data_IF_086199158562
#
_entry.id   IF_086199158562
#
_cell.length_a   1.000
_cell.length_b   1.000
_cell.length_c   1.000
_cell.angle_alpha   90.00
_cell.angle_beta   90.00
_cell.angle_gamma   90.00
#
_symmetry.space_group_name_H-M   'P 1'
#
loop_
_entity.id
_entity.type
_entity.pdbx_description
1 polymer ?
#
# COMPACT_ATOMS: atom_id res chain seq x y z
N UNK A 1 4.18 -5.12 -44.99
CA UNK A 1 5.59 -5.66 -44.20
C UNK A 1 6.94 -6.41 -45.41
N UNK A 2 5.92 -6.41 -46.72
CA UNK A 2 6.51 -7.37 -47.55
C UNK A 2 7.41 -6.93 -48.04
N UNK A 3 7.76 -5.82 -48.43
CA UNK A 3 9.22 -5.01 -49.31
C UNK A 3 10.43 -5.15 -47.78
N UNK A 4 10.89 -5.46 -48.47
CA UNK A 4 13.24 -5.96 -47.27
C UNK A 4 13.06 -4.34 -46.84
N UNK A 5 13.03 -3.24 -47.57
CA UNK A 5 13.70 -2.22 -47.05
C UNK A 5 12.39 -1.78 -45.77
N UNK A 6 11.59 -2.19 -45.85
CA UNK A 6 10.51 -1.73 -44.71
C UNK A 6 10.78 -1.90 -43.44
N UNK A 7 10.58 -3.29 -43.54
CA UNK A 7 11.38 -4.43 -42.29
C UNK A 7 12.28 -4.02 -41.59
N UNK A 8 13.36 -3.38 -42.38
CA UNK A 8 14.82 -3.03 -42.12
C UNK A 8 14.57 -1.52 -41.20
N UNK A 9 14.12 -0.45 -41.75
CA UNK A 9 13.68 0.63 -41.11
C UNK A 9 12.77 0.44 -39.75
N UNK A 10 11.87 -0.55 -39.95
CA UNK A 10 10.99 -0.45 -38.73
C UNK A 10 12.23 -1.19 -37.43
N UNK A 11 13.12 -2.34 -37.75
CA UNK A 11 14.37 -2.54 -36.61
C UNK A 11 14.76 -1.64 -36.50
N UNK A 12 15.77 -1.16 -36.93
CA UNK A 12 16.18 0.00 -36.83
C UNK A 12 15.76 1.07 -35.83
N UNK A 13 14.78 1.29 -36.38
CA UNK A 13 13.67 2.58 -34.88
C UNK A 13 13.73 1.60 -34.08
N UNK A 14 13.61 0.22 -34.15
CA UNK A 14 12.89 -0.63 -32.87
C UNK A 14 14.26 -0.55 -31.83
N UNK A 15 16.19 -0.51 -32.41
CA UNK A 15 16.88 -0.18 -31.62
C UNK A 15 17.41 0.91 -30.93
N UNK A 16 16.56 2.00 -31.61
CA UNK A 16 16.86 3.37 -31.21
C UNK A 16 15.77 3.90 -30.33
N UNK A 17 14.52 3.09 -30.32
CA UNK A 17 14.15 3.55 -28.82
C UNK A 17 13.40 2.09 -28.05
N UNK A 18 14.57 1.40 -27.98
CA UNK A 18 15.10 0.77 -27.09
C UNK A 18 13.37 -0.58 -26.98
N UNK A 19 13.04 -0.75 -28.11
CA UNK A 19 12.02 -1.78 -27.93
C UNK A 19 12.23 -3.12 -28.25
N UNK A 20 12.26 -3.95 -27.14
CA UNK A 20 12.22 -5.36 -27.85
C UNK A 20 11.30 -6.05 -28.21
N UNK A 21 9.76 -5.94 -28.02
CA UNK A 21 8.59 -6.28 -28.64
C UNK A 21 7.89 -5.18 -29.42
N UNK A 22 7.12 -5.15 -30.51
CA UNK A 22 6.58 -3.94 -31.28
C UNK A 22 5.55 -5.11 -31.96
N UNK A 23 4.77 -4.37 -31.47
CA UNK A 23 3.33 -4.73 -32.40
C UNK A 23 3.13 -3.82 -33.72
N UNK A 24 2.65 -5.16 -34.94
CA UNK A 24 2.38 -4.83 -35.95
C UNK A 24 0.94 -4.70 -36.59
N UNK A 25 0.54 -3.67 -37.14
CA UNK A 25 -0.62 -3.78 -37.68
C UNK A 25 -0.37 -3.85 -39.49
N UNK A 26 -1.58 -4.63 -40.37
CA UNK A 26 -1.23 -4.34 -41.81
C UNK A 26 0.01 -5.29 -42.29
N UNK A 27 0.19 -5.76 -41.87
CA UNK A 27 1.46 -7.24 -41.88
C UNK A 27 1.35 -7.70 -43.40
N UNK A 28 0.01 -8.04 -43.93
CA UNK A 28 -0.05 -8.01 -45.74
C UNK A 28 0.62 -9.27 -45.89
N UNK A 29 0.22 -10.23 -45.02
CA UNK A 29 0.66 -11.75 -45.14
C UNK A 29 -0.49 -12.85 -45.35
N UNK A 30 -0.45 -13.45 -46.98
CA UNK A 30 -1.23 -14.77 -47.12
C UNK A 30 -1.33 -15.94 -46.07
N UNK A 31 -0.36 -15.94 -44.95
CA UNK A 31 -0.14 -17.27 -43.77
C UNK A 31 -0.06 -16.56 -42.84
N UNK A 32 -0.27 -17.55 -41.99
CA UNK A 32 0.11 -17.47 -40.44
C UNK A 32 1.82 -17.76 -40.00
N UNK A 33 3.15 -17.49 -39.81
CA UNK A 33 4.21 -17.74 -39.90
C UNK A 33 5.24 -16.93 -38.68
N UNK A 34 6.38 -17.73 -39.03
CA UNK A 34 7.55 -17.02 -38.48
C UNK A 34 8.96 -16.40 -39.40
N UNK A 35 9.39 -15.46 -39.01
CA UNK A 35 10.15 -14.98 -40.54
C UNK A 35 11.76 -14.57 -39.18
N UNK A 36 13.11 -14.84 -39.35
CA UNK A 36 14.14 -14.28 -39.10
C UNK A 36 14.39 -13.13 -40.12
N UNK A 37 14.52 -11.88 -39.66
CA UNK A 37 15.35 -10.70 -40.60
C UNK A 37 16.59 -11.15 -40.60
N UNK A 38 17.65 -10.74 -42.05
CA UNK A 38 19.36 -10.86 -41.73
C UNK A 38 20.10 -10.26 -40.19
N UNK A 39 18.97 -9.10 -39.73
CA UNK A 39 19.29 -8.22 -38.45
C UNK A 39 19.01 -8.98 -37.55
N UNK A 40 18.88 -9.96 -37.23
CA UNK A 40 18.63 -10.97 -36.29
C UNK A 40 17.16 -11.17 -35.50
N UNK A 41 16.53 -9.73 -36.11
CA UNK A 41 14.86 -9.51 -35.80
C UNK A 41 14.34 -10.67 -36.45
N UNK A 42 12.99 -11.29 -35.41
CA UNK A 42 12.17 -11.97 -35.19
C UNK A 42 11.21 -11.40 -35.78
N UNK A 43 9.98 -11.73 -36.90
CA UNK A 43 8.89 -11.14 -37.13
C UNK A 43 7.68 -12.66 -37.02
N UNK A 44 6.87 -12.23 -36.48
CA UNK A 44 5.68 -13.91 -35.97
C UNK A 44 4.37 -12.53 -36.77
N UNK A 45 3.76 -13.37 -37.41
CA UNK A 45 2.42 -13.04 -38.18
C UNK A 45 1.29 -13.90 -38.35
N UNK A 46 -0.08 -13.50 -38.29
CA UNK A 46 -1.34 -13.85 -38.53
C UNK A 46 -1.45 -13.17 -39.79
N UNK A 47 -2.24 -14.52 -41.00
CA UNK A 47 -2.37 -13.91 -42.17
C UNK A 47 -3.91 -15.09 -42.49
N UNK A 48 -4.45 -14.29 -43.65
CA UNK A 48 -5.86 -15.34 -43.79
C UNK A 48 -5.52 -15.94 -45.13
N UNK A 49 -5.68 -17.06 -45.01
CA UNK A 49 -5.62 -17.95 -46.40
C UNK A 49 -6.88 -18.22 -47.51
N UNK A 50 -7.54 -17.21 -47.41
CA UNK A 50 -8.75 -16.83 -48.19
C UNK A 50 -8.11 -15.81 -49.74
N UNK A 51 -7.71 -16.92 -50.47
CA UNK A 51 -7.17 -16.07 -51.75
C UNK A 51 -8.26 -14.90 -52.64
N UNK A 52 -9.37 -14.35 -52.09
CA UNK A 52 -10.41 -13.80 -53.02
C UNK A 52 -10.69 -12.21 -52.00
N UNK A 53 -9.71 -11.66 -50.84
CA UNK A 53 -10.14 -10.66 -50.50
C UNK A 53 -8.78 -10.07 -50.58
N UNK A 54 -8.34 -8.85 -50.75
CA UNK A 54 -7.81 -7.87 -51.16
C UNK A 54 -6.86 -7.93 -50.18
N UNK A 55 -5.29 -8.00 -50.41
CA UNK A 55 -4.51 -8.04 -49.06
C UNK A 55 -4.27 -6.57 -48.39
N UNK A 56 -5.18 -6.86 -47.76
CA UNK A 56 -5.48 -5.54 -46.56
C UNK A 56 -4.97 -5.59 -45.22
N UNK A 57 -5.43 -6.88 -44.83
CA UNK A 57 -5.13 -7.61 -43.56
C UNK A 57 -4.11 -8.49 -42.69
N UNK A 58 -3.89 -8.41 -41.77
CA UNK A 58 -2.62 -9.15 -40.80
C UNK A 58 -2.19 -8.47 -39.80
N UNK A 59 -1.78 -8.98 -38.65
CA UNK A 59 -1.02 -8.29 -37.42
C UNK A 59 0.29 -9.44 -37.52
N UNK A 60 0.89 -9.10 -36.23
CA UNK A 60 2.18 -9.62 -35.97
C UNK A 60 2.84 -8.96 -35.15
N UNK A 61 3.97 -9.55 -34.50
CA UNK A 61 4.94 -9.09 -33.77
C UNK A 61 6.44 -9.16 -34.28
N UNK A 62 7.10 -7.89 -34.07
CA UNK A 62 8.69 -7.56 -34.46
C UNK A 62 9.27 -7.90 -33.05
N UNK A 63 9.91 -9.26 -32.95
CA UNK A 63 10.87 -9.35 -31.80
C UNK A 63 12.40 -9.13 -31.97
N UNK A 64 13.19 -8.64 -30.60
CA UNK A 64 14.54 -8.78 -31.27
C UNK A 64 14.93 -10.14 -30.64
N UNK A 65 16.20 -10.25 -31.19
CA UNK A 65 17.01 -11.64 -30.88
C UNK A 65 16.52 -12.33 -29.23
N UNK A 66 16.63 -11.58 -28.73
CA UNK A 66 16.84 -11.64 -26.64
C UNK A 66 15.16 -11.69 -26.88
N UNK A 67 13.90 -11.16 -26.93
CA UNK A 67 12.43 -11.65 -27.03
C UNK A 67 12.22 -12.76 -27.67
N UNK A 68 12.60 -12.89 -29.17
CA UNK A 68 12.80 -14.59 -29.30
C UNK A 68 13.13 -15.39 -28.55
N UNK A 69 14.47 -15.12 -27.92
CA UNK A 69 14.74 -16.37 -26.67
C UNK A 69 13.73 -16.45 -25.47
N UNK A 70 13.22 -15.74 -25.21
CA UNK A 70 11.87 -15.52 -24.21
C UNK A 70 10.55 -16.08 -24.77
N UNK A 71 10.34 -15.82 -25.99
CA UNK A 71 8.98 -16.63 -26.19
C UNK A 71 8.50 -17.92 -25.95
N UNK A 72 7.73 -18.58 -25.26
CA UNK A 72 7.03 -19.94 -24.98
C UNK A 72 6.36 -20.42 -25.95
N UNK A 73 5.51 -19.50 -26.58
CA UNK A 73 4.35 -19.96 -27.20
C UNK A 73 4.00 -18.98 -28.41
N UNK A 74 3.09 -19.02 -29.03
CA UNK A 74 2.31 -18.31 -29.96
C UNK A 74 1.48 -18.87 -30.64
N UNK A 75 0.16 -18.22 -31.08
CA UNK A 75 -0.83 -18.52 -31.57
C UNK A 75 -1.50 -17.83 -32.60
N UNK A 76 -1.85 -18.39 -33.71
CA UNK A 76 -2.70 -16.80 -34.45
C UNK A 76 -4.07 -17.31 -34.43
N UNK A 77 -4.86 -16.41 -33.89
CA UNK A 77 -6.51 -16.15 -33.72
C UNK A 77 -6.94 -15.80 -35.16
N UNK A 78 -6.82 -14.97 -35.80
CA UNK A 78 -7.21 -14.43 -36.85
C UNK A 78 -6.87 -13.07 -37.36
N UNK A 79 -6.97 -12.44 -38.74
CA UNK A 79 -6.30 -11.83 -39.36
C UNK A 79 -5.96 -10.67 -38.68
N UNK A 80 -6.92 -10.45 -37.54
CA UNK A 80 -6.97 -9.28 -36.31
C UNK A 80 -6.14 -9.45 -35.06
N UNK A 81 -5.78 -10.43 -34.69
CA UNK A 81 -5.79 -11.24 -33.62
C UNK A 81 -4.50 -12.36 -33.15
N UNK A 82 -3.30 -12.24 -32.53
CA UNK A 82 -2.22 -13.29 -32.95
C UNK A 82 -1.85 -12.68 -31.19
N UNK A 83 -1.67 -14.04 -30.45
CA UNK A 83 -1.18 -14.27 -28.80
C UNK A 83 0.18 -14.82 -28.96
N UNK A 84 1.13 -14.33 -28.16
CA UNK A 84 2.33 -14.75 -27.54
C UNK A 84 2.63 -14.75 -26.25
N UNK A 85 3.15 -15.81 -25.87
CA UNK A 85 3.46 -15.93 -24.15
C UNK A 85 5.18 -15.96 -24.45
N UNK A 86 5.53 -14.91 -23.41
CA UNK A 86 7.14 -14.71 -23.25
C UNK A 86 7.22 -14.77 -21.77
N UNK A 87 8.25 -14.96 -21.46
CA UNK A 87 8.75 -14.88 -20.15
C UNK A 87 8.94 -13.51 -20.12
N UNK A 88 9.12 -12.97 -18.79
CA UNK A 88 9.14 -11.52 -17.98
C UNK A 88 10.30 -11.20 -18.07
N UNK A 89 11.19 -11.74 -18.22
CA UNK A 89 13.07 -11.65 -17.77
C UNK A 89 13.47 -10.60 -19.52
N UNK A 90 12.35 -9.94 -20.13
CA UNK A 90 13.56 -9.64 -21.27
C UNK A 90 14.47 -8.21 -20.86
N UNK A 91 14.66 -7.72 -19.81
CA UNK A 91 15.74 -6.49 -19.24
C UNK A 91 16.59 -7.54 -18.73
N UNK A 92 18.05 -7.36 -19.34
CA UNK A 92 19.45 -7.46 -18.45
C UNK A 92 20.15 -6.66 -18.72
N UNK A 93 20.28 -5.94 -17.55
CA UNK A 93 21.75 -5.04 -16.96
C UNK A 93 21.29 -3.23 -16.72
N UNK A 94 20.12 -3.25 -16.12
CA UNK A 94 20.76 -2.72 -14.54
C UNK A 94 19.51 -2.74 -13.65
N UNK A 95 20.21 -3.16 -12.58
CA UNK A 95 18.92 -3.45 -11.65
C UNK A 95 17.98 -2.22 -11.66
N UNK A 96 16.70 -3.45 -11.89
CA UNK A 96 15.37 -2.14 -11.92
C UNK A 96 15.28 -1.44 -11.00
N UNK A 97 15.17 -0.14 -11.10
CA UNK A 97 15.25 1.06 -10.09
C UNK A 97 14.26 0.44 -8.71
N UNK A 98 12.84 0.16 -9.52
CA UNK A 98 12.20 -0.87 -8.00
C UNK A 98 12.96 -1.85 -7.59
N UNK A 99 13.77 -2.79 -7.95
CA UNK A 99 14.07 -4.04 -7.24
C UNK A 99 15.58 -3.63 -6.26
N UNK A 100 16.58 -2.23 -7.19
CA UNK A 100 17.30 -1.92 -6.40
C UNK A 100 17.18 -1.21 -5.08
N UNK A 101 15.84 -0.16 -5.28
CA UNK A 101 15.14 0.41 -4.29
C UNK A 101 14.47 -0.55 -3.49
N UNK A 102 13.79 -1.59 -3.61
CA UNK A 102 13.06 -2.64 -2.48
C UNK A 102 14.73 -2.89 -2.00
N UNK A 103 15.34 -3.41 -2.26
CA UNK A 103 17.15 -3.95 -1.94
C UNK A 103 17.21 -2.90 -0.43
N UNK A 104 17.28 -1.89 -1.52
CA UNK A 104 18.02 -1.26 -0.12
C UNK A 104 17.29 -1.00 1.18
N UNK A 105 15.81 -0.55 0.74
CA UNK A 105 14.59 -0.36 1.57
C UNK A 105 14.49 -1.71 2.25
N UNK A 106 14.80 -2.44 2.05
CA UNK A 106 14.93 -4.13 2.82
C UNK A 106 16.32 -3.85 3.45
N UNK A 107 17.02 -3.73 3.41
CA UNK A 107 18.46 -3.59 4.23
C UNK A 107 18.59 -2.65 5.04
N UNK A 108 17.88 -1.41 4.85
CA UNK A 108 17.82 -0.30 6.02
C UNK A 108 16.99 -0.62 6.85
N UNK A 109 15.31 -0.94 6.65
CA UNK A 109 14.56 -1.82 7.67
C UNK A 109 15.08 -3.16 8.76
N UNK A 110 15.66 -4.08 8.20
CA UNK A 110 16.48 -5.04 8.61
C UNK A 110 17.38 -4.46 9.54
N UNK A 111 18.54 -3.54 8.94
CA UNK A 111 19.34 -2.56 9.92
C UNK A 111 18.70 -1.78 11.12
N UNK A 112 18.46 -1.27 11.14
CA UNK A 112 17.09 -0.75 12.44
C UNK A 112 16.77 -1.65 12.79
N UNK A 113 15.56 -3.07 12.73
CA UNK A 113 15.16 -3.37 13.15
C UNK A 113 16.44 -4.57 14.37
N UNK A 114 17.51 -5.17 13.44
CA UNK A 114 18.52 -5.49 14.35
C UNK A 114 19.07 -4.72 15.65
N UNK A 115 19.47 -3.16 15.04
CA UNK A 115 20.02 -2.35 16.00
C UNK A 115 19.18 -1.73 17.29
N UNK A 116 18.14 -1.31 16.62
CA UNK A 116 16.91 -0.26 17.68
C UNK A 116 16.43 -1.22 17.93
N UNK A 117 15.18 -2.60 17.40
CA UNK A 117 14.22 -3.07 16.92
C UNK A 117 12.95 -2.16 17.14
N UNK A 118 11.63 -2.84 17.05
CA UNK A 118 10.39 -2.15 16.91
C UNK A 118 9.71 -1.21 18.53
N UNK A 119 9.29 -0.11 18.09
CA UNK A 119 8.80 0.74 19.28
C UNK A 119 7.19 -0.44 19.55
N UNK A 120 7.44 -1.03 20.59
CA UNK A 120 6.20 -1.60 20.99
C UNK A 120 5.31 -0.01 21.84
N UNK A 121 4.28 -0.43 20.34
CA UNK A 121 3.16 0.74 20.90
C UNK A 121 2.11 -0.17 21.84
N UNK A 122 2.40 -0.04 22.99
CA UNK A 122 1.73 -0.44 24.35
C UNK A 122 0.45 0.56 24.01
N UNK A 123 -0.54 -0.14 24.47
CA UNK A 123 -2.15 0.59 24.87
C UNK A 123 -1.81 1.66 25.77
N UNK A 124 -2.08 3.13 25.22
CA UNK A 124 -1.87 4.25 26.12
C UNK A 124 -2.45 3.65 27.21
N UNK A 125 -2.21 4.60 28.46
CA UNK A 125 -2.76 4.57 29.71
C UNK A 125 -4.25 4.76 30.02
N UNK A 126 -4.22 6.11 29.24
CA UNK A 126 -5.44 6.34 29.03
C UNK A 126 -6.85 5.81 27.87
N UNK A 127 -6.41 4.92 27.30
CA UNK A 127 -7.27 3.87 26.33
C UNK A 127 -7.54 2.75 26.77
N UNK A 128 -8.57 2.31 26.73
CA UNK A 128 -9.14 1.08 27.32
C UNK A 128 -8.79 0.11 26.11
N UNK A 129 -8.63 -1.27 26.91
CA UNK A 129 -7.90 -2.63 25.99
C UNK A 129 -8.81 -2.88 25.03
N UNK A 130 -9.97 -2.67 24.50
CA UNK A 130 -10.64 -2.85 23.92
C UNK A 130 -11.45 -1.71 22.91
N UNK A 131 -11.19 -0.34 23.38
CA UNK A 131 -10.85 0.47 22.05
C UNK A 131 -9.47 0.13 21.34
N UNK A 132 -8.30 -0.23 22.13
CA UNK A 132 -7.31 -0.54 21.64
C UNK A 132 -7.09 -1.92 20.28
N UNK A 133 -8.06 -2.93 20.93
CA UNK A 133 -7.94 -3.64 19.93
C UNK A 133 -9.05 -3.48 18.64
N UNK A 134 -9.87 -2.56 18.95
CA UNK A 134 -10.84 -2.15 17.49
C UNK A 134 -9.63 -1.34 16.51
N UNK A 135 -8.72 -0.19 17.64
CA UNK A 135 -7.59 -0.08 16.24
C UNK A 135 -6.54 -1.00 15.76
N UNK A 136 -6.74 -1.33 16.70
CA UNK A 136 -5.56 -2.74 15.94
C UNK A 136 -6.24 -3.74 14.92
N UNK A 137 -7.31 -3.45 14.91
CA UNK A 137 -8.21 -4.59 14.03
C UNK A 137 -8.41 -3.90 12.81
N UNK A 138 -8.64 -2.34 12.94
CA UNK A 138 -8.51 -1.33 11.31
C UNK A 138 -7.47 -0.99 10.57
N UNK A 139 -6.20 -1.22 11.77
CA UNK A 139 -4.97 -1.36 10.58
C UNK A 139 -4.49 -2.59 10.07
N UNK A 140 -4.94 -3.64 10.60
CA UNK A 140 -4.71 -4.92 9.76
C UNK A 140 -5.89 -4.76 8.68
N UNK A 141 -7.25 -3.71 8.68
CA UNK A 141 -7.42 -4.22 7.49
C UNK A 141 -7.01 -3.25 6.32
N UNK A 142 -6.30 -1.91 7.25
CA UNK A 142 -5.97 -1.36 5.86
C UNK A 142 -4.66 -1.68 5.37
N UNK A 143 -3.79 -2.89 5.73
CA UNK A 143 -2.85 -3.45 5.40
C UNK A 143 -3.12 -4.25 4.19
N UNK A 144 -4.31 -5.16 4.22
CA UNK A 144 -5.22 -5.57 3.52
C UNK A 144 -5.58 -4.68 1.91
N UNK A 145 -6.45 -3.57 2.61
CA UNK A 145 -6.60 -2.74 1.30
C UNK A 145 -5.54 -2.10 0.51
N UNK A 146 -4.36 -2.30 1.64
CA UNK A 146 -3.22 -1.32 0.89
C UNK A 146 -2.08 -2.49 -0.07
N UNK A 147 -2.29 -4.32 0.38
CA UNK A 147 -1.99 -5.21 -0.47
C UNK A 147 -2.42 -5.62 -1.27
N UNK A 148 -3.74 -5.34 -1.74
CA UNK A 148 -4.48 -5.91 -2.32
C UNK A 148 -4.54 -5.00 -3.78
N UNK A 149 -4.34 -6.56 -4.62
CA UNK A 149 -4.20 -6.30 -6.24
C UNK A 149 -4.93 -6.17 -7.13
N UNK A 150 -6.02 -6.95 -7.05
CA UNK A 150 -7.49 -7.10 -7.75
C UNK A 150 -8.19 -6.36 -7.35
N UNK A 151 -8.91 -5.91 -8.54
CA UNK A 151 -9.98 -5.28 -8.08
C UNK A 151 -10.97 -5.60 -7.21
N UNK A 152 -11.26 -7.37 -7.38
CA UNK A 152 -12.19 -7.61 -6.61
C UNK A 152 -11.86 -7.81 -5.03
N UNK A 153 -10.24 -7.80 -4.74
CA UNK A 153 -10.30 -7.86 -3.41
C UNK A 153 -10.22 -6.75 -2.69
N UNK A 154 -9.61 -5.88 -3.58
CA UNK A 154 -9.90 -4.80 -2.89
C UNK A 154 -11.06 -3.50 -2.96
N UNK A 155 -12.03 -3.94 -3.62
CA UNK A 155 -13.50 -4.03 -3.46
C UNK A 155 -13.84 -4.54 -1.99
N UNK A 156 -13.69 -5.87 -1.61
CA UNK A 156 -14.22 -6.69 -0.36
C UNK A 156 -13.05 -6.22 0.56
N UNK A 157 -12.01 -6.14 0.82
CA UNK A 157 -11.03 -4.98 1.76
C UNK A 157 -11.61 -3.73 2.10
N UNK A 158 -12.11 -3.07 1.27
CA UNK A 158 -12.26 -1.15 1.49
C UNK A 158 -14.03 -1.71 1.85
N UNK A 159 -14.83 -2.80 1.59
CA UNK A 159 -15.73 -2.77 2.34
C UNK A 159 -15.77 -3.52 3.83
N UNK A 160 -15.20 -4.21 4.19
CA UNK A 160 -14.43 -4.62 5.54
C UNK A 160 -13.79 -3.20 6.15
N UNK A 161 -13.45 -2.38 5.36
CA UNK A 161 -12.67 -1.10 6.01
C UNK A 161 -13.96 -0.46 6.48
N UNK A 162 -15.26 -0.08 5.42
CA UNK A 162 -15.94 0.92 5.90
C UNK A 162 -16.39 0.65 7.36
N UNK A 163 -16.77 -0.89 7.00
CA UNK A 163 -17.51 -1.87 8.75
C UNK A 163 -17.06 -1.75 9.72
N UNK A 164 -15.56 -1.74 9.71
CA UNK A 164 -14.69 -1.60 11.10
C UNK A 164 -14.70 -0.23 11.23
N UNK A 165 -14.74 1.05 10.15
CA UNK A 165 -14.89 2.24 10.58
C UNK A 165 -15.84 2.27 11.04
N UNK A 166 -16.84 2.10 10.80
CA UNK A 166 -18.03 2.29 11.51
C UNK A 166 -18.19 1.74 13.54
N UNK A 167 -17.28 0.86 13.78
CA UNK A 167 -17.23 0.50 14.58
C UNK A 167 -16.92 1.56 15.99
N UNK A 168 -17.50 1.98 16.73
CA UNK A 168 -17.46 3.28 17.18
C UNK A 168 -16.38 3.13 18.76
N UNK A 169 -15.53 4.06 18.70
CA UNK A 169 -14.61 4.36 19.66
C UNK A 169 -15.16 4.77 20.72
N UNK A 170 -16.16 4.97 20.62
CA UNK A 170 -16.85 6.00 21.70
C UNK A 170 -18.51 6.14 21.67
N UNK A 171 -19.10 6.19 22.73
CA UNK A 171 -20.46 6.21 22.71
C UNK A 171 -21.36 7.09 21.68
N UNK A 172 -22.30 6.55 21.22
CA UNK A 172 -23.29 7.86 20.19
C UNK A 172 -23.45 8.94 20.99
N UNK A 173 -22.78 10.28 20.65
CA UNK A 173 -22.95 11.47 21.23
C UNK A 173 -24.48 11.56 21.62
N UNK A 174 -25.50 11.91 22.82
CA UNK A 174 -26.37 12.19 23.00
C UNK A 174 -27.02 13.56 21.74
N UNK A 175 -27.97 12.96 20.96
CA UNK A 175 -27.77 13.68 19.87
C UNK A 175 -28.82 14.76 20.72
N UNK A 176 -28.61 16.01 21.56
CA UNK A 176 -28.93 17.36 21.90
C UNK A 176 -29.47 17.98 20.99
N UNK A 177 -30.57 18.27 20.83
CA UNK A 177 -30.99 19.54 20.01
C UNK A 177 -30.57 21.07 20.64
N UNK A 178 -29.25 21.03 20.03
CA UNK A 178 -28.76 22.45 20.28
C UNK A 178 -29.47 23.35 19.46
N UNK A 179 -29.58 24.33 20.68
CA UNK A 179 -30.37 26.06 19.93
C UNK A 179 -29.40 27.05 19.31
N UNK A 180 -29.60 27.12 18.41
CA UNK A 180 -28.95 27.86 17.21
C UNK A 180 -29.62 29.32 16.88
N UNK A 181 -29.22 30.30 16.45
CA UNK A 181 -30.42 31.70 16.24
C UNK A 181 -30.83 31.52 14.55
N UNK A 182 -31.70 32.53 14.86
CA UNK A 182 -32.12 32.75 13.53
C UNK A 182 -31.41 34.26 13.10
N UNK A 183 -31.77 34.23 12.02
CA UNK A 183 -31.00 35.82 11.18
C UNK A 183 -31.27 37.28 11.76
N UNK A 184 -32.54 37.00 12.91
CA UNK A 184 -33.06 38.52 14.02
C UNK A 184 -32.12 37.96 14.89
N UNK A 185 -31.51 36.98 15.13
CA UNK A 185 -30.53 36.65 16.37
C UNK A 185 -31.66 36.11 17.55
N UNK A 186 -33.06 35.34 17.40
CA UNK A 186 -33.96 34.67 18.38
C UNK A 186 -33.24 33.71 18.41
N UNK A 187 -33.23 32.96 19.37
CA UNK A 187 -32.77 31.34 19.47
C UNK A 187 -33.56 30.78 19.47
N UNK A 188 -33.85 29.47 18.34
CA UNK A 188 -34.41 28.37 18.02
C UNK A 188 -34.08 27.61 19.36
N UNK A 189 -35.29 26.64 19.39
CA UNK A 189 -35.02 25.69 20.13
C UNK A 189 -35.90 24.25 19.56
N UNK A 190 -37.00 24.61 19.15
CA UNK A 190 -37.51 23.61 18.51
C UNK A 190 -37.16 22.99 17.22
N UNK A 191 -37.36 22.03 17.04
CA UNK A 191 -36.70 21.19 15.94
C UNK A 191 -37.09 21.43 14.76
N UNK A 192 -38.37 21.51 14.35
CA UNK A 192 -38.98 22.21 13.63
C UNK A 192 -39.13 23.79 12.83
N UNK A 193 -38.31 24.31 13.63
CA UNK A 193 -37.99 25.59 13.49
C UNK A 193 -36.77 25.93 12.99
N UNK A 194 -35.37 24.94 13.55
CA UNK A 194 -33.74 24.89 12.72
C UNK A 194 -34.22 24.20 11.63
N UNK A 195 -35.34 23.29 11.42
CA UNK A 195 -35.24 22.40 9.98
C UNK A 195 -35.23 23.59 9.16
N UNK A 196 -36.63 24.58 9.43
CA UNK A 196 -37.18 25.67 8.12
C UNK A 196 -35.76 26.53 8.50
N UNK A 197 -35.12 27.30 9.71
CA UNK A 197 -34.07 27.83 9.16
C UNK A 197 -32.58 27.46 8.42
N UNK A 198 -32.44 26.26 8.35
CA UNK A 198 -31.58 25.47 8.13
C UNK A 198 -32.59 25.52 6.66
N UNK A 199 -33.32 25.20 6.13
CA UNK A 199 -33.81 25.04 4.45
C UNK A 199 -33.64 26.80 4.39
N UNK A 200 -34.11 27.62 4.39
CA UNK A 200 -33.87 28.88 4.38
C UNK A 200 -32.07 29.09 3.83
N UNK A 201 -31.24 29.05 4.60
CA UNK A 201 -29.93 28.98 4.77
C UNK A 201 -29.56 28.61 3.30
N UNK A 202 -29.76 26.67 3.21
CA UNK A 202 -29.05 26.12 1.83
C UNK A 202 -29.85 26.57 0.70
N UNK A 203 -31.07 27.08 0.92
CA UNK A 203 -31.56 27.98 -0.71
C UNK A 203 -31.24 29.49 -0.57
N UNK A 204 -30.60 30.27 0.37
CA UNK A 204 -29.82 31.51 0.01
C UNK A 204 -28.43 31.02 -0.39
N UNK A 205 -27.65 29.88 0.05
CA UNK A 205 -26.53 29.96 -0.45
C UNK A 205 -26.32 28.75 -1.74
N UNK A 206 -27.25 27.79 -1.80
CA UNK A 206 -27.25 27.57 -2.92
C UNK A 206 -27.58 27.71 -4.10
N UNK A 207 -29.08 28.87 -4.33
CA UNK A 207 -29.20 29.01 -5.70
C UNK A 207 -28.89 30.32 -5.36
N UNK A 208 -27.66 31.10 -5.32
CA UNK A 208 -27.25 32.25 -5.85
C UNK A 208 -26.94 32.25 -7.43
N UNK A 209 -27.71 33.80 -7.82
CA UNK A 209 -27.53 33.17 -9.49
C UNK A 209 -26.14 33.03 -10.01
N UNK A 210 -25.91 32.44 -10.88
CA UNK A 210 -24.70 31.53 -11.82
C UNK A 210 -24.08 32.86 -12.30
N UNK A 211 -23.59 34.00 -11.49
CA UNK A 211 -22.88 34.91 -11.79
C UNK A 211 -21.22 34.19 -11.63
N UNK A 212 -20.27 34.13 -12.84
CA UNK A 212 -19.33 33.50 -12.67
C UNK A 212 -18.84 34.42 -11.62
N UNK A 213 -17.62 34.07 -10.36
CA UNK A 213 -17.55 34.83 -9.35
C UNK A 213 -15.44 35.03 -10.18
N UNK A 214 -15.08 36.65 -10.49
CA UNK A 214 -14.64 37.32 -10.74
C UNK A 214 -13.15 36.42 -10.11
N UNK A 215 -12.31 35.68 -10.57
CA UNK A 215 -11.27 34.85 -10.13
C UNK A 215 -10.46 35.75 -10.35
N UNK A 216 -9.67 36.35 -9.11
CA UNK A 216 -8.46 37.15 -8.81
C UNK A 216 -7.54 36.07 -8.91
N UNK A 217 -6.12 36.28 -9.67
CA UNK A 217 -5.22 35.81 -9.80
C UNK A 217 -4.73 35.82 -8.35
N UNK A 218 -4.94 34.72 -7.93
CA UNK A 218 -4.06 34.47 -6.95
C UNK A 218 -2.36 35.10 -6.44
N UNK A 219 -1.98 35.48 -5.25
CA UNK A 219 -0.54 36.20 -5.02
C UNK A 219 0.51 34.89 -5.47
N UNK A 220 1.62 35.53 -6.27
CA UNK A 220 2.49 34.96 -7.14
C UNK A 220 3.27 34.41 -5.62
N UNK A 221 3.23 32.56 -5.72
CA UNK A 221 4.08 32.08 -4.67
C UNK A 221 5.53 32.17 -4.98
N UNK A 222 6.66 32.56 -4.09
CA UNK A 222 7.74 32.47 -4.56
C UNK A 222 8.45 31.20 -4.25
N UNK A 223 7.94 30.22 -5.59
CA UNK A 223 8.54 28.73 -5.45
C UNK A 223 9.91 28.98 -6.07
N UNK A 224 10.71 27.90 -5.71
CA UNK A 224 12.36 27.87 -6.51
C UNK A 224 12.02 26.54 -7.03
N UNK A 225 11.73 27.10 -8.50
CA UNK A 225 11.87 26.33 -9.83
C UNK A 225 13.00 25.99 -10.30
N UNK A 226 13.90 26.24 -9.73
CA UNK A 226 15.52 25.87 -10.62
C UNK A 226 15.59 24.39 -10.29
N UNK A 227 17.01 23.47 -11.06
CA UNK A 227 17.16 22.17 -10.49
C UNK A 227 17.25 22.01 -8.95
N UNK A 228 16.66 21.09 -8.26
CA UNK A 228 16.79 20.28 -7.02
C UNK A 228 18.46 20.32 -6.72
N UNK A 229 18.71 20.62 -5.47
CA UNK A 229 20.30 20.95 -5.60
C UNK A 229 20.82 19.49 -4.13
N UNK A 230 22.00 18.76 -4.20
CA UNK A 230 22.30 18.18 -3.14
C UNK A 230 21.73 18.50 -1.83
N UNK A 231 22.57 19.74 -1.67
CA UNK A 231 22.60 20.69 -0.31
C UNK A 231 21.26 20.59 0.00
N UNK A 232 20.09 20.95 -0.86
CA UNK A 232 18.91 21.17 -0.72
C UNK A 232 18.01 19.64 -0.09
N UNK A 233 18.22 19.01 -0.68
CA UNK A 233 18.07 17.53 0.14
C UNK A 233 18.46 16.90 1.20
N UNK A 234 20.06 17.36 1.72
CA UNK A 234 20.22 16.83 2.84
C UNK A 234 19.87 17.80 3.49
N UNK A 235 20.01 19.31 3.54
CA UNK A 235 19.00 20.09 4.34
C UNK A 235 17.67 19.66 4.93
N UNK A 236 16.72 19.38 3.90
CA UNK A 236 15.60 18.94 3.87
C UNK A 236 15.18 17.74 4.64
N UNK A 237 16.29 16.70 4.22
CA UNK A 237 16.29 15.26 5.45
C UNK A 237 16.76 15.59 6.90
N UNK A 238 17.76 16.73 7.16
CA UNK A 238 17.96 17.02 8.45
C UNK A 238 16.43 17.88 8.98
N UNK A 239 15.78 18.60 8.42
CA UNK A 239 14.63 19.23 9.28
C UNK A 239 13.68 18.16 9.24
N UNK A 240 13.78 16.84 9.02
CA UNK A 240 12.56 15.76 9.22
C UNK A 240 12.34 15.86 10.62
N UNK A 241 11.56 15.77 11.42
CA UNK A 241 10.99 15.28 12.54
C UNK A 241 11.02 14.00 12.98
N UNK A 242 11.33 13.59 14.08
CA UNK A 242 11.49 12.49 14.65
C UNK A 242 10.65 11.81 15.13
N UNK A 243 10.14 10.35 15.33
CA UNK A 243 9.19 9.78 16.12
C UNK A 243 7.80 9.82 15.25
N UNK A 244 8.18 10.30 14.01
CA UNK A 244 7.02 10.10 12.96
C UNK A 244 7.12 8.76 12.61
N UNK A 245 5.50 8.45 12.01
CA UNK A 245 5.82 6.68 11.22
C UNK A 245 6.24 6.94 10.27
N UNK A 246 7.32 5.69 9.66
CA UNK A 246 6.95 5.41 8.46
C UNK A 246 6.18 5.17 7.46
N UNK A 247 6.64 5.48 5.65
CA UNK A 247 5.26 5.86 4.98
C UNK A 247 5.10 4.17 4.72
N UNK A 248 4.34 3.94 3.79
CA UNK A 248 4.49 2.56 2.86
C UNK A 248 6.07 1.24 2.72
N UNK A 249 7.00 2.29 2.57
CA UNK A 249 8.24 2.13 2.86
C UNK A 249 8.94 1.26 4.24
N UNK A 250 8.38 1.53 5.70
CA UNK A 250 8.23 1.76 6.90
C UNK A 250 9.43 2.18 7.22
N UNK A 251 10.46 3.14 6.49
CA UNK A 251 11.31 3.60 7.10
C UNK A 251 11.03 4.69 7.85
N UNK A 252 11.37 4.89 9.17
CA UNK A 252 10.81 6.01 9.49
C UNK A 252 12.03 7.46 9.31
N UNK A 253 12.04 8.56 9.17
CA UNK A 253 12.63 9.57 9.39
C UNK A 253 13.95 9.66 9.93
N UNK A 254 14.23 9.21 11.10
CA UNK A 254 15.34 9.08 12.01
C UNK A 254 16.66 7.82 11.19
N UNK A 255 15.73 6.70 10.36
CA UNK A 255 16.63 5.92 9.75
C UNK A 255 17.45 6.84 8.32
N UNK A 256 16.76 7.87 8.05
CA UNK A 256 16.89 8.41 6.88
C UNK A 256 18.13 9.70 7.40
N UNK A 257 17.85 10.04 8.64
CA UNK A 257 18.86 11.01 8.53
C UNK A 257 20.29 10.74 8.96
N UNK A 258 20.20 9.26 9.57
CA UNK A 258 21.76 8.40 9.82
C UNK A 258 21.82 8.10 8.74
N UNK A 259 21.73 7.71 7.76
CA UNK A 259 22.29 7.57 6.03
C UNK A 259 22.98 8.68 5.85
N UNK A 260 22.24 10.00 5.32
CA UNK A 260 23.19 10.58 5.10
C UNK A 260 24.66 11.46 6.18
N UNK A 261 24.42 10.95 7.39
CA UNK A 261 25.84 11.31 8.53
C UNK A 261 27.18 10.47 7.83
N UNK A 262 26.77 9.19 7.60
CA UNK A 262 27.71 8.24 7.01
C UNK A 262 28.86 8.55 5.75
N UNK A 263 28.51 9.64 5.45
CA UNK A 263 30.20 10.49 4.81
C UNK A 263 31.07 10.72 5.55
N UNK A 264 31.20 10.72 6.89
CA UNK A 264 32.43 10.88 7.92
C UNK A 264 32.45 9.71 8.41
N UNK A 265 33.66 8.74 7.88
CA UNK A 265 34.48 7.97 8.80
C UNK A 265 34.96 8.40 10.15
N UNK A 266 34.20 8.33 10.98
CA UNK A 266 34.58 8.51 12.42
C UNK A 266 33.45 8.61 13.35
N UNK A 267 33.34 7.13 14.23
CA UNK A 267 33.04 6.65 15.48
C UNK A 267 31.88 7.66 16.22
N UNK A 268 30.54 7.42 16.03
CA UNK A 268 29.63 7.58 16.61
C UNK A 268 29.02 6.29 17.85
N UNK A 269 29.15 5.81 18.73
CA UNK A 269 28.24 5.01 19.35
C UNK A 269 26.87 5.32 19.70
N UNK A 270 25.84 4.65 19.48
CA UNK A 270 24.72 4.79 19.82
C UNK A 270 24.58 5.17 21.80
N UNK A 271 24.67 6.52 22.03
CA UNK A 271 24.28 7.14 23.18
C UNK A 271 22.59 7.70 23.27
N UNK A 272 21.93 7.24 23.04
CA UNK A 272 20.51 7.44 23.50
C UNK A 272 20.39 6.95 24.68
N UNK A 273 20.36 7.81 25.20
CA UNK A 273 19.71 8.42 26.94
C UNK A 273 18.01 7.74 27.33
N UNK A 274 18.22 6.44 27.43
CA UNK A 274 17.70 5.39 28.41
C UNK A 274 17.62 6.21 29.89
N UNK A 275 16.18 6.85 29.78
CA UNK A 275 15.22 7.48 31.33
C UNK A 275 14.43 6.34 31.21
N UNK A 276 14.58 5.04 31.72
CA UNK A 276 13.41 3.90 32.29
C UNK A 276 14.03 3.44 33.51
N UNK A 277 13.24 3.51 34.23
CA UNK A 277 12.88 2.72 36.12
C UNK A 277 13.34 1.05 36.32
N UNK A 278 13.83 0.77 36.27
CA UNK A 278 14.30 -0.95 36.65
C UNK A 278 13.47 -1.14 37.06
N UNK A 279 12.98 -2.54 36.53
CA UNK A 279 12.27 -3.79 37.43
C UNK A 279 12.63 -5.16 36.62
N UNK A 280 13.54 -6.11 37.28
CA UNK A 280 13.79 -6.81 36.51
C UNK A 280 12.92 -8.26 36.01
N UNK A 281 13.30 -9.08 35.07
CA UNK A 281 12.24 -9.79 34.62
C UNK A 281 13.44 -11.06 34.82
N UNK A 282 12.63 -12.02 35.54
CA UNK A 282 13.79 -13.33 35.70
C UNK A 282 13.31 -14.47 34.00
N UNK A 283 14.50 -14.60 33.90
CA UNK A 283 13.66 -15.80 32.98
C UNK A 283 13.57 -17.66 33.37
N UNK A 284 12.65 -17.11 32.92
CA UNK A 284 12.35 -19.64 32.93
C UNK A 284 12.01 -20.05 31.30
N UNK A 285 13.17 -20.44 30.74
CA UNK A 285 13.14 -21.65 29.10
C UNK A 285 12.47 -22.32 30.00
N UNK A 286 12.10 -23.33 29.55
CA UNK A 286 12.31 -25.08 29.22
C UNK A 286 11.31 -25.56 27.87
N UNK A 287 11.68 -26.10 27.23
CA UNK A 287 11.62 -27.02 26.19
C UNK A 287 11.23 -28.41 26.49
N UNK A 288 9.76 -28.67 25.78
CA UNK A 288 9.95 -30.21 25.53
C UNK A 288 10.60 -31.86 26.26
N UNK A 289 9.62 -32.45 26.86
CA UNK A 289 9.21 -33.47 26.29
C UNK A 289 8.89 -34.75 27.11
N UNK A 290 7.72 -35.83 26.90
CA UNK A 290 7.40 -36.95 27.32
C UNK A 290 5.97 -36.95 28.39
N UNK A 291 5.15 -38.15 27.51
CA UNK A 291 4.26 -38.77 27.91
C UNK A 291 4.54 -39.59 29.13
N UNK A 292 3.53 -39.56 30.47
CA UNK A 292 3.72 -41.33 30.92
C UNK A 292 2.74 -41.21 31.53
N UNK A 293 1.56 -41.52 31.41
CA UNK A 293 0.76 -42.51 32.36
C UNK A 293 0.01 -41.67 33.81
N UNK A 294 -1.17 -42.19 33.76
CA UNK A 294 -2.30 -41.87 34.88
C UNK A 294 -1.82 -43.42 35.81
N UNK A 295 -2.11 -43.11 37.00
CA UNK A 295 -2.27 -44.31 37.94
C UNK A 295 -3.11 -43.37 39.39
N UNK A 296 -3.63 -43.88 39.79
CA UNK A 296 -4.73 -43.47 40.80
C UNK A 296 -4.45 -43.89 42.33
N UNK A 297 -4.27 -43.40 43.02
CA UNK A 297 -4.84 -43.64 44.69
C UNK A 297 -3.82 -43.82 45.67
N UNK A 298 -3.77 -43.43 47.44
CA UNK A 298 -3.91 -43.58 48.39
C UNK A 298 -2.15 -43.01 48.72
N UNK A 299 -2.07 -42.74 49.98
CA UNK A 299 -2.99 -42.43 51.42
C UNK A 299 -2.27 -41.27 52.20
N UNK A 300 -3.14 -41.21 52.96
CA UNK A 300 -2.87 -40.92 54.64
C UNK A 300 -2.39 -39.19 55.19
N UNK A 301 -2.58 -38.50 56.05
CA UNK A 301 -3.80 -38.13 56.91
C UNK A 301 -3.21 -36.87 57.75
N UNK A 302 -3.89 -36.59 58.85
CA UNK A 302 -4.02 -35.98 59.66
C UNK A 302 -3.38 -34.41 60.09
N UNK A 303 -3.93 -33.52 60.34
CA UNK A 303 -5.31 -33.31 61.88
C UNK A 303 -5.74 -31.95 62.11
N UNK A 304 -6.60 -31.51 61.99
CA UNK A 304 -7.42 -31.28 63.27
C UNK A 304 -7.28 -29.85 63.34
N UNK A 305 -8.40 -29.18 63.63
CA UNK A 305 -9.21 -28.36 64.45
C UNK A 305 -10.78 -27.90 64.41
N UNK A 306 -11.72 -28.23 64.21
CA UNK A 306 -12.58 -27.95 65.43
C UNK A 306 -13.35 -26.25 65.01
N UNK A 307 -15.03 -26.30 65.10
CA UNK A 307 -15.54 -25.67 65.22
C UNK A 307 -16.10 -25.70 66.52
N UNK A 308 -17.00 -24.56 66.97
CA UNK A 308 -18.43 -24.99 67.70
C UNK A 308 -19.39 -24.27 66.99
N UNK A 309 -20.91 -24.81 66.68
CA UNK A 309 -21.89 -24.23 66.70
C UNK A 309 -22.02 -23.27 67.54
N UNK A 310 -23.38 -22.30 67.61
CA UNK A 310 -24.63 -22.10 67.63
C UNK A 310 -25.35 -21.73 67.65
N UNK A 311 -26.94 -21.52 67.20
CA UNK A 311 -28.25 -20.58 67.15
C UNK A 311 -28.79 -19.57 66.66
N UNK A 312 -29.81 -20.02 66.53
CA UNK A 312 -30.98 -19.13 66.10
C UNK A 312 -31.71 -18.29 66.50
N UNK A 313 -32.50 -17.39 65.58
CA UNK A 313 -34.02 -17.07 66.10
C UNK A 313 -33.54 -15.68 67.49
N UNK A 314 -34.47 -14.60 67.32
CA UNK A 314 -35.76 -14.11 66.97
C UNK A 314 -35.78 -12.52 66.83
N UNK A 315 -36.30 -11.83 66.46
CA UNK A 315 -37.23 -10.33 66.84
C UNK A 315 -37.55 -9.43 65.82
N UNK A 316 -39.21 -9.47 65.48
CA UNK A 316 -40.33 -9.31 64.62
C UNK A 316 -39.83 -7.74 63.61
#
# INVERSE_FOLDING_TARGET
MYQSGKSLKTAKEMGRCRIEILGLSEVRSNTAGMTTLNTGHTIIYSGTTNSTEAHDKGVGFMLTKKAKQSLLEWNPVSSRIITASVLENLHDDETNINTAWEMTRDSIVQSCEETVGYLQQNCKQWMSENKWKIVNERRQVIEKVLTAITKQQKAQTQEQYSNKDKEQLSGKPPISNTPFKDKDNKTLTQLEEQLERWKEHFEQVLNRPRDPPELQNGPTLNIKTSKITKAEVTEAIKSLKNGKAGGIDNIPPEAIKVLDDTSKPGEKQLHLSNQHPQHQMAKQSKMSYGEETANNSDNKNISGWHTPNTNIQALE
#
